data_IF_108086742675
#
_entry.id   IF_108086742675
#
_cell.length_a   1.000
_cell.length_b   1.000
_cell.length_c   1.000
_cell.angle_alpha   90.00
_cell.angle_beta   90.00
_cell.angle_gamma   90.00
#
_symmetry.space_group_name_H-M   'P 1'
#
loop_
_entity.id
_entity.type
_entity.pdbx_description
1 polymer ?
#
# COMPACT_ATOMS: atom_id res chain seq x y z
N UNK A 1 15.84 14.09 4.32
CA UNK A 1 14.94 12.59 5.29
C UNK A 1 15.33 11.69 4.79
N UNK A 2 15.69 10.59 5.63
CA UNK A 2 16.26 9.51 4.92
C UNK A 2 15.12 8.20 5.00
N UNK A 3 15.30 7.56 3.89
CA UNK A 3 14.46 6.53 2.96
C UNK A 3 14.76 5.27 3.80
N UNK A 4 14.11 4.32 3.90
CA UNK A 4 14.51 2.61 4.16
C UNK A 4 13.10 2.10 3.89
N UNK A 5 13.40 1.06 3.02
CA UNK A 5 12.57 0.22 1.74
C UNK A 5 12.72 -1.11 2.71
N UNK A 6 11.93 -1.79 3.22
CA UNK A 6 11.93 -3.09 4.01
C UNK A 6 11.11 -3.71 3.45
N UNK A 7 11.25 -4.88 2.66
CA UNK A 7 11.35 -5.99 2.04
C UNK A 7 11.19 -7.57 2.48
N UNK A 8 10.30 -8.64 2.15
CA UNK A 8 10.29 -9.97 2.60
C UNK A 8 11.50 -10.44 2.54
N UNK A 9 11.88 -10.72 1.53
CA UNK A 9 13.07 -11.28 1.10
C UNK A 9 13.72 -9.80 -0.05
N UNK A 10 15.48 -10.48 0.08
CA UNK A 10 15.97 -9.90 -0.81
C UNK A 10 15.86 -9.84 -2.22
N UNK A 11 15.16 -8.89 -2.50
CA UNK A 11 14.51 -8.79 -4.08
C UNK A 11 15.05 -7.52 -4.34
N UNK A 12 15.70 -7.34 -6.35
CA UNK A 12 15.15 -5.90 -6.78
C UNK A 12 14.30 -5.59 -6.92
N UNK A 13 14.64 -4.17 -5.91
CA UNK A 13 13.53 -2.94 -6.16
C UNK A 13 13.42 -2.58 -7.15
N UNK A 14 12.23 -2.71 -7.69
CA UNK A 14 11.95 -1.87 -9.16
C UNK A 14 11.63 -0.43 -9.48
N UNK A 15 11.47 -0.15 -8.43
CA UNK A 15 11.36 1.31 -8.51
C UNK A 15 12.73 1.95 -7.84
N UNK A 16 13.30 3.56 -8.85
CA UNK A 16 14.09 4.06 -8.06
C UNK A 16 13.43 5.34 -6.96
N UNK A 17 14.30 5.22 -5.98
CA UNK A 17 14.01 6.18 -4.71
C UNK A 17 15.33 6.54 -4.64
N UNK A 18 15.66 7.78 -4.95
CA UNK A 18 16.91 8.70 -4.42
C UNK A 18 17.41 8.54 -2.87
N UNK A 19 18.67 8.17 -2.18
CA UNK A 19 18.84 7.59 -0.97
C UNK A 19 17.96 7.02 -0.14
N UNK A 20 17.71 6.20 -1.14
CA UNK A 20 16.99 4.37 -0.11
C UNK A 20 17.52 3.80 0.11
N UNK A 21 17.97 3.27 1.43
CA UNK A 21 18.90 1.82 1.48
C UNK A 21 17.07 0.46 1.19
N UNK A 22 18.05 -0.54 0.85
CA UNK A 22 16.92 -1.70 1.17
C UNK A 22 17.31 -2.96 1.99
N UNK A 23 16.57 -3.18 3.10
CA UNK A 23 16.82 -4.13 3.92
C UNK A 23 15.77 -5.18 3.54
N UNK A 24 15.69 -6.12 4.72
CA UNK A 24 14.85 -7.30 4.51
C UNK A 24 14.14 -6.92 6.21
N UNK A 25 12.97 -7.44 6.29
CA UNK A 25 12.45 -7.33 7.58
C UNK A 25 13.37 -8.11 8.51
N UNK A 26 14.11 -9.23 8.08
CA UNK A 26 14.47 -9.68 9.51
C UNK A 26 15.98 -8.89 9.94
N UNK A 27 16.30 -8.54 8.71
CA UNK A 27 17.64 -7.03 9.66
C UNK A 27 16.58 -6.09 9.75
N UNK A 28 15.49 -5.75 9.23
CA UNK A 28 15.25 -4.44 10.15
C UNK A 28 14.87 -4.85 11.36
N UNK A 29 13.91 -6.03 11.83
CA UNK A 29 13.51 -6.09 13.20
C UNK A 29 14.90 -6.53 14.24
N UNK A 30 15.99 -7.18 13.79
CA UNK A 30 17.27 -7.34 14.32
C UNK A 30 17.92 -6.52 14.56
N UNK A 31 17.61 -5.18 13.82
CA UNK A 31 18.76 -3.53 14.04
C UNK A 31 18.11 -3.67 15.83
N UNK A 32 19.52 -3.51 16.18
CA UNK A 32 19.28 -2.77 18.08
C UNK A 32 19.33 -1.51 17.94
N UNK A 33 18.20 -0.85 18.95
CA UNK A 33 18.20 0.77 18.86
C UNK A 33 19.10 1.38 19.37
N UNK A 34 19.19 2.40 18.15
CA UNK A 34 19.63 3.59 18.25
C UNK A 34 19.57 4.72 18.84
N UNK A 35 18.57 4.92 19.41
CA UNK A 35 17.85 5.98 19.38
C UNK A 35 16.63 6.91 19.07
N UNK A 36 15.83 7.52 19.32
CA UNK A 36 14.82 7.86 18.30
C UNK A 36 15.29 8.55 16.98
N UNK A 37 15.01 8.52 16.09
CA UNK A 37 15.35 8.66 14.26
C UNK A 37 14.09 9.39 13.83
N UNK A 38 13.79 10.47 14.19
CA UNK A 38 12.28 11.03 13.48
C UNK A 38 12.65 11.65 12.35
N UNK A 39 13.73 11.82 11.81
CA UNK A 39 13.75 11.40 10.24
C UNK A 39 13.67 10.46 9.16
N UNK A 40 13.26 9.72 9.56
CA UNK A 40 13.32 8.46 8.87
C UNK A 40 11.98 8.16 8.60
N UNK A 41 12.03 7.62 7.33
CA UNK A 41 10.64 7.35 6.25
C UNK A 41 10.95 6.00 6.14
N UNK A 42 10.05 4.83 6.70
CA UNK A 42 10.08 3.56 6.46
C UNK A 42 8.85 2.78 5.56
N UNK A 43 8.97 2.44 4.15
CA UNK A 43 8.55 1.57 3.29
C UNK A 43 8.51 0.49 3.40
N UNK A 44 7.45 0.09 4.50
CA UNK A 44 7.31 -1.31 4.83
C UNK A 44 5.89 -1.98 3.20
N UNK A 45 7.11 -3.02 2.59
CA UNK A 45 6.51 -3.22 1.17
C UNK A 45 6.47 -4.93 1.56
N UNK A 46 6.34 -5.85 3.02
CA UNK A 46 5.92 -6.82 3.21
C UNK A 46 4.32 -6.59 3.57
N UNK A 47 3.92 -8.09 3.34
CA UNK A 47 2.36 -8.20 3.55
C UNK A 47 2.19 -8.02 5.16
N UNK A 48 1.03 -6.84 5.12
CA UNK A 48 0.60 -6.43 6.40
C UNK A 48 -0.43 -7.24 6.90
N UNK A 49 -1.09 -7.63 6.01
CA UNK A 49 -2.71 -8.68 6.48
C UNK A 49 -2.74 -9.75 7.25
N UNK A 50 -1.75 -9.83 7.90
CA UNK A 50 -1.16 -10.85 8.78
C UNK A 50 -1.30 -10.44 10.25
N UNK A 51 -2.10 -10.90 11.04
CA UNK A 51 -2.35 -10.35 12.32
C UNK A 51 -0.73 -10.91 12.93
N UNK A 52 -0.49 -10.22 13.84
CA UNK A 52 1.16 -10.34 14.18
C UNK A 52 2.40 -11.42 13.20
N UNK A 53 2.00 -10.72 11.87
CA UNK A 53 2.67 -11.22 10.98
C UNK A 53 4.14 -10.33 10.96
N UNK A 54 4.96 -11.10 10.22
CA UNK A 54 6.32 -9.99 10.26
C UNK A 54 5.98 -8.65 9.69
N UNK A 55 5.12 -8.65 8.85
CA UNK A 55 5.17 -7.43 8.03
C UNK A 55 4.43 -6.03 8.95
N UNK A 56 3.84 -6.50 9.75
CA UNK A 56 2.60 -5.62 10.83
C UNK A 56 3.99 -5.42 11.78
N UNK A 57 4.98 -6.18 12.22
CA UNK A 57 6.16 -6.10 12.80
C UNK A 57 6.80 -4.45 12.94
N UNK A 58 7.25 -5.05 10.74
CA UNK A 58 7.74 -4.24 10.98
C UNK A 58 7.51 -2.06 11.01
N UNK A 59 5.93 -2.22 10.75
CA UNK A 59 5.71 -0.95 11.10
C UNK A 59 5.83 -0.55 12.39
N UNK A 60 4.63 -1.27 13.72
CA UNK A 60 4.96 -1.44 14.80
C UNK A 60 6.24 -0.54 15.22
N UNK A 61 7.38 -1.44 14.46
CA UNK A 61 8.58 -1.05 15.65
C UNK A 61 8.95 0.66 14.77
N UNK A 62 8.96 0.41 13.80
CA UNK A 62 9.26 1.62 13.35
C UNK A 62 8.27 3.18 14.17
N UNK A 63 7.25 2.96 14.32
CA UNK A 63 6.82 3.24 15.06
C UNK A 63 7.31 4.21 16.36
N UNK A 64 7.57 2.84 16.74
CA UNK A 64 8.30 2.81 18.39
C UNK A 64 9.86 3.50 17.90
N UNK A 65 9.84 3.51 16.93
CA UNK A 65 11.42 3.88 17.14
C UNK A 65 11.57 5.74 16.69
N UNK A 66 10.07 6.13 16.47
CA UNK A 66 9.80 7.59 16.16
C UNK A 66 10.09 7.65 14.16
N UNK A 67 9.94 6.92 13.57
CA UNK A 67 10.32 6.52 12.31
C UNK A 67 8.81 6.92 11.59
N UNK A 68 9.06 7.13 10.49
CA UNK A 68 7.24 7.31 9.72
C UNK A 68 7.04 6.14 8.70
N UNK A 69 6.38 4.87 9.12
CA UNK A 69 6.48 3.76 8.72
C UNK A 69 4.92 4.17 7.57
N UNK A 70 5.35 3.82 6.48
CA UNK A 70 4.06 3.60 5.63
C UNK A 70 3.98 1.82 4.91
N UNK A 71 2.82 1.45 5.35
CA UNK A 71 1.58 1.91 5.95
C UNK A 71 2.45 1.65 7.43
N UNK A 72 1.43 2.63 8.45
CA UNK A 72 1.38 2.96 9.41
C UNK A 72 0.40 1.53 10.72
N UNK A 73 0.62 1.34 11.62
CA UNK A 73 -0.36 0.81 12.38
C UNK A 73 -1.97 0.65 12.26
N UNK A 74 -1.86 2.17 12.48
CA UNK A 74 -3.44 2.65 12.26
C UNK A 74 -4.28 2.28 10.92
N UNK A 75 -3.07 2.37 10.25
CA UNK A 75 -3.81 2.39 8.50
C UNK A 75 -3.84 0.64 8.05
N UNK A 76 -3.10 -0.45 8.57
CA UNK A 76 -3.02 -1.74 8.79
C UNK A 76 -4.49 -2.48 9.31
N UNK A 77 -4.54 -1.58 10.54
CA UNK A 77 -6.14 -1.88 11.06
C UNK A 77 -7.51 -1.41 10.42
N UNK A 78 -6.91 0.12 10.06
CA UNK A 78 -8.39 0.52 9.29
C UNK A 78 -8.96 -0.42 7.85
N UNK A 79 -7.48 -0.73 7.35
CA UNK A 79 -7.91 -1.66 5.90
C UNK A 79 -8.42 -2.94 6.50
N UNK A 80 -8.85 -3.56 7.44
CA UNK A 80 -9.19 -4.74 7.95
C UNK A 80 -10.21 -4.47 8.25
N UNK A 81 -10.97 -3.21 8.55
CA UNK A 81 -11.90 -2.77 8.98
C UNK A 81 -13.28 -2.56 7.54
N UNK A 82 -14.56 -3.37 7.95
CA UNK A 82 -15.50 -3.13 6.82
C UNK A 82 -16.07 -1.72 7.01
N UNK A 83 -16.51 -1.13 8.24
CA UNK A 83 -16.28 0.32 7.81
C UNK A 83 -15.93 1.40 7.00
N UNK A 84 -14.71 0.82 7.60
CA UNK A 84 -13.81 1.78 6.92
C UNK A 84 -13.62 1.61 5.33
N UNK A 85 -14.03 0.34 4.98
CA UNK A 85 -14.13 0.16 3.07
C UNK A 85 -15.24 0.38 2.70
N UNK A 86 -16.12 0.77 3.24
CA UNK A 86 -17.82 1.22 2.85
C UNK A 86 -17.41 2.71 3.22
N UNK A 87 -17.21 3.31 3.88
CA UNK A 87 -16.93 5.07 3.77
C UNK A 87 -15.85 5.46 2.90
N UNK A 88 -14.63 4.46 2.80
CA UNK A 88 -13.61 4.55 1.22
C UNK A 88 -14.62 4.77 -0.10
N UNK A 89 -15.16 3.60 -0.25
CA UNK A 89 -15.80 3.16 -1.50
C UNK A 89 -17.04 4.20 -1.31
N UNK A 90 -17.78 5.13 -0.48
CA UNK A 90 -18.90 5.93 -1.32
C UNK A 90 -17.70 7.34 -0.92
N UNK A 91 -16.63 7.55 -0.49
CA UNK A 91 -15.98 9.04 -0.57
C UNK A 91 -15.49 8.70 -2.08
N UNK A 92 -14.95 7.77 -2.72
CA UNK A 92 -14.25 7.46 -3.94
C UNK A 92 -15.81 7.29 -5.39
N UNK A 93 -16.80 6.93 -4.94
CA UNK A 93 -18.18 6.80 -5.93
C UNK A 93 -17.97 7.32 -7.35
N UNK A 94 -18.11 8.49 -7.16
CA UNK A 94 -17.99 9.54 -8.34
C UNK A 94 -16.99 8.97 -9.25
N UNK A 95 -15.38 9.38 -8.78
CA UNK A 95 -14.20 9.28 -9.05
C UNK A 95 -14.58 7.74 -9.75
N UNK A 96 -15.05 6.74 -9.32
CA UNK A 96 -15.22 5.33 -9.52
C UNK A 96 -15.88 5.07 -10.87
N UNK A 97 -16.99 5.78 -10.47
CA UNK A 97 -18.00 5.54 -12.04
C UNK A 97 -17.36 6.61 -13.61
N UNK A 98 -17.12 7.52 -13.10
CA UNK A 98 -16.18 8.20 -13.93
C UNK A 98 -15.00 7.47 -14.77
N UNK A 99 -14.27 7.12 -14.16
CA UNK A 99 -13.22 6.10 -14.23
C UNK A 99 -13.61 5.16 -15.08
N UNK A 100 -14.41 4.29 -14.60
CA UNK A 100 -14.66 2.85 -15.19
C UNK A 100 -15.71 3.03 -15.88
N UNK A 101 -16.68 4.28 -16.44
CA UNK A 101 -17.72 3.85 -17.33
C UNK A 101 -17.11 3.56 -18.24
N UNK A 102 -16.54 3.20 -18.71
CA UNK A 102 -16.33 2.52 -20.46
C UNK A 102 -15.79 1.39 -20.47
N UNK A 103 -15.43 0.66 -19.52
CA UNK A 103 -15.19 -0.96 -19.24
C UNK A 103 -16.35 -1.81 -19.12
N UNK A 104 -16.26 -2.65 -19.98
CA UNK A 104 -17.35 -3.63 -20.41
C UNK A 104 -17.17 -4.86 -19.26
N UNK A 105 -16.01 -4.83 -18.87
CA UNK A 105 -15.72 -6.11 -18.02
C UNK A 105 -16.83 -5.36 -16.84
N UNK A 106 -16.86 -7.19 -15.95
CA UNK A 106 -17.87 -7.20 -14.45
C UNK A 106 -16.73 -6.96 -13.31
N UNK A 107 -15.66 -7.52 -13.47
CA UNK A 107 -14.88 -6.96 -12.46
C UNK A 107 -13.63 -6.33 -12.65
N UNK A 108 -12.92 -5.30 -12.27
CA UNK A 108 -11.29 -5.06 -12.54
C UNK A 108 -10.43 -4.52 -11.23
N UNK A 109 -9.32 -5.07 -11.33
CA UNK A 109 -8.38 -4.67 -10.13
C UNK A 109 -7.08 -3.56 -10.67
N UNK A 110 -7.14 -2.69 -9.99
CA UNK A 110 -5.81 -1.33 -10.10
C UNK A 110 -4.96 -1.62 -9.05
N UNK A 111 -3.45 -1.82 -9.03
CA UNK A 111 -2.70 -1.66 -9.00
C UNK A 111 -1.91 0.14 -8.51
N UNK A 112 -1.70 0.11 -7.42
CA UNK A 112 -1.55 1.70 -7.24
C UNK A 112 0.30 1.42 -6.31
N UNK A 113 1.15 1.92 -6.93
CA UNK A 113 2.68 2.06 -6.29
C UNK A 113 2.85 3.38 -6.11
N UNK A 114 2.59 3.68 -4.54
CA UNK A 114 3.03 4.94 -4.50
C UNK A 114 2.18 5.90 -5.01
N UNK A 115 0.68 6.14 -5.47
CA UNK A 115 -0.11 6.58 -5.81
C UNK A 115 0.05 6.66 -7.64
N UNK A 116 0.91 5.38 -8.10
CA UNK A 116 1.19 5.49 -9.82
C UNK A 116 0.66 4.65 -10.02
N UNK A 117 -0.61 4.74 -11.20
CA UNK A 117 -0.97 3.49 -11.58
C UNK A 117 0.21 2.93 -13.01
N UNK A 118 0.88 1.37 -12.52
CA UNK A 118 1.85 0.89 -13.41
C UNK A 118 1.17 0.66 -14.47
N UNK A 119 0.13 0.51 -15.28
CA UNK A 119 -0.57 0.38 -16.63
C UNK A 119 -0.47 1.80 -16.95
N UNK A 120 -0.43 2.74 -16.22
CA UNK A 120 -0.78 4.32 -16.61
C UNK A 120 -2.02 4.92 -17.04
N UNK A 121 -3.14 3.86 -17.12
CA UNK A 121 -4.54 3.88 -17.13
C UNK A 121 -5.39 4.87 -16.61
N UNK A 122 -5.44 4.81 -15.33
CA UNK A 122 -6.34 5.65 -14.33
C UNK A 122 -5.51 6.12 -13.18
N UNK A 123 -4.27 7.12 -14.05
CA UNK A 123 -3.71 7.45 -13.20
C UNK A 123 -4.52 8.58 -11.82
N UNK A 124 -5.29 9.00 -12.29
CA UNK A 124 -6.63 10.07 -11.07
C UNK A 124 -6.81 8.98 -9.81
N UNK A 125 -7.50 7.92 -10.42
CA UNK A 125 -7.60 6.88 -9.29
C UNK A 125 -6.61 6.25 -8.54
N UNK A 126 -5.60 5.82 -9.04
CA UNK A 126 -4.30 5.85 -8.00
C UNK A 126 -4.10 6.67 -7.64
N UNK A 127 -3.48 7.94 -7.38
CA UNK A 127 -3.51 8.80 -7.08
C UNK A 127 -4.48 9.11 -5.19
N UNK A 128 -5.50 8.95 -5.96
CA UNK A 128 -6.65 9.04 -5.11
C UNK A 128 -6.71 8.51 -3.88
N UNK A 129 -6.59 6.77 -4.14
CA UNK A 129 -6.25 6.02 -3.35
C UNK A 129 -5.26 6.09 -2.53
N UNK A 130 -4.01 6.38 -3.21
CA UNK A 130 -2.59 6.98 -1.96
C UNK A 130 -2.73 7.70 -0.93
N UNK A 131 -3.60 8.79 -1.55
CA UNK A 131 -4.01 9.88 -0.65
C UNK A 131 -5.01 9.30 0.46
N UNK A 132 -6.16 8.61 0.23
CA UNK A 132 -6.75 8.30 1.34
C UNK A 132 -6.25 6.88 1.97
N UNK A 133 -5.40 6.17 1.35
CA UNK A 133 -4.44 4.90 2.58
C UNK A 133 -3.21 4.97 1.91
N UNK A 134 -3.05 5.37 3.42
CA UNK A 134 -1.51 5.51 3.02
C UNK A 134 -0.81 4.51 3.41
N UNK A 135 -0.67 3.42 2.15
CA UNK A 135 0.52 2.14 2.04
C UNK A 135 1.04 2.31 0.24
N UNK A 136 2.52 1.94 0.31
CA UNK A 136 3.48 2.06 -0.59
C UNK A 136 3.20 1.22 -1.88
N UNK A 137 2.24 0.05 -1.29
CA UNK A 137 1.96 -1.00 -2.52
C UNK A 137 0.01 -1.30 -2.37
N UNK A 138 -0.61 -0.42 -3.28
CA UNK A 138 -2.15 -0.80 -2.72
C UNK A 138 -3.06 -1.92 -3.83
N UNK A 139 -3.70 -2.57 -3.94
CA UNK A 139 -4.61 -3.26 -4.88
C UNK A 139 -5.83 -3.01 -4.12
N UNK A 140 -6.41 -2.44 -5.10
CA UNK A 140 -7.90 -2.23 -5.25
C UNK A 140 -8.87 -2.73 -6.20
N UNK A 141 -9.88 -3.61 -5.99
CA UNK A 141 -10.83 -4.30 -6.51
C UNK A 141 -11.81 -3.69 -6.48
N UNK A 142 -12.42 -3.53 -7.79
CA UNK A 142 -13.82 -3.41 -8.26
C UNK A 142 -14.62 -3.96 -9.04
N UNK A 143 -15.70 -4.17 -8.82
CA UNK A 143 -16.96 -4.83 -9.24
C UNK A 143 -18.53 -3.94 -9.82
N UNK A 144 -19.33 -4.34 -10.84
CA UNK A 144 -19.96 -3.98 -11.77
C UNK A 144 -21.02 -4.63 -11.21
N UNK A 145 -22.44 -4.12 -10.65
CA UNK A 145 -23.51 -4.60 -10.46
C UNK A 145 -24.32 -3.54 -11.05
N UNK A 146 -25.01 -4.12 -11.57
CA UNK A 146 -26.70 -3.35 -12.18
C UNK A 146 -26.08 -2.23 -12.75
N UNK A 147 -25.22 -2.59 -14.02
CA UNK A 147 -24.81 -1.63 -14.80
C UNK A 147 -23.86 -0.23 -14.05
N UNK A 148 -23.39 -0.22 -12.89
CA UNK A 148 -22.74 0.57 -11.69
C UNK A 148 -21.72 -0.33 -10.73
N UNK A 149 -20.47 0.71 -10.94
CA UNK A 149 -19.12 0.33 -10.52
C UNK A 149 -19.32 0.19 -9.24
N UNK A 150 -18.63 -0.61 -8.16
CA UNK A 150 -18.57 -0.29 -7.06
C UNK A 150 -16.93 -0.54 -6.62
N UNK A 151 -16.07 0.28 -5.79
CA UNK A 151 -14.99 -0.41 -4.95
C UNK A 151 -15.59 -1.10 -3.66
N UNK A 152 -15.02 -2.70 -4.23
CA UNK A 152 -15.18 -3.60 -2.90
C UNK A 152 -14.19 -3.95 -2.54
N UNK A 153 -12.88 -3.67 -2.40
CA UNK A 153 -12.35 -3.50 -1.21
C UNK A 153 -10.45 -2.56 -2.11
N UNK A 154 -9.63 -2.24 -0.46
CA UNK A 154 -8.66 -2.16 -0.90
C UNK A 154 -8.16 -2.71 -0.27
N UNK A 155 -6.90 -3.08 -0.72
CA UNK A 155 -5.66 -3.88 0.22
C UNK A 155 -4.03 -3.07 0.16
N UNK A 156 -3.59 -3.35 1.25
CA UNK A 156 -1.93 -3.49 0.98
C UNK A 156 -1.36 -4.70 1.01
N UNK A 157 -0.74 -4.34 -0.31
CA UNK A 157 -0.52 -5.73 -0.74
C UNK A 157 1.25 -5.60 -0.92
N UNK A 158 2.25 -6.53 -0.55
CA UNK A 158 3.52 -7.12 -0.68
C UNK A 158 4.26 -6.60 -1.83
N UNK A 159 5.71 -6.42 -1.58
CA UNK A 159 6.50 -6.66 -2.89
C UNK A 159 6.27 -8.05 -3.18
N UNK A 160 5.88 -9.20 -3.17
CA UNK A 160 5.96 -10.71 -3.29
C UNK A 160 4.31 -10.87 -4.27
N UNK A 161 3.38 -9.77 -4.17
CA UNK A 161 2.36 -9.96 -4.48
C UNK A 161 2.22 -8.86 -6.21
N UNK A 162 3.63 -8.47 -6.34
CA UNK A 162 3.25 -7.21 -7.43
C UNK A 162 3.74 -8.38 -8.61
N UNK A 163 3.20 -7.79 -9.78
CA UNK A 163 3.27 -8.84 -11.39
C UNK A 163 4.88 -8.90 -11.48
N UNK A 164 5.53 -9.58 -11.39
CA UNK A 164 6.63 -9.60 -12.74
C UNK A 164 6.64 -8.62 -14.07
N UNK A 165 7.13 -7.80 -14.02
CA UNK A 165 7.31 -7.21 -15.47
C UNK A 165 8.62 -7.79 -16.35
N UNK A 166 8.60 -8.38 -17.51
CA UNK A 166 8.83 -8.30 -18.47
C UNK A 166 8.94 -7.33 -19.13
#
# INVERSE_FOLDING_TARGET
>A
MKTVIVTDQQQQWPFEIPDAAVVTARQYLAEPESGPEADVRVLNLCRTGRYQGRGYYVSLLAEARGQAPLPDVKTVEELKSEAYQRALAAKLESLVQETLRHDESDRFELDAYLGKDPAQRHQALAGQLFENVRAPLLRALFARTGGRWRLDAVQAIGIADVPSQH
#
